data_IF_467378340286
#
_entry.id   IF_467378340286
#
_cell.length_a   1.000
_cell.length_b   1.000
_cell.length_c   1.000
_cell.angle_alpha   90.00
_cell.angle_beta   90.00
_cell.angle_gamma   90.00
#
_symmetry.space_group_name_H-M   'P 1'
#
loop_
_entity.id
_entity.type
_entity.pdbx_description
1 polymer ?
#
# COMPACT_ATOMS: atom_id res chain seq x y z
N UNK A 1 -6.98 5.65 17.10
CA UNK A 1 -5.14 4.81 17.08
C UNK A 1 -4.68 5.35 15.78
N UNK A 2 -3.29 5.29 16.15
CA UNK A 2 -1.95 5.83 15.07
C UNK A 2 -1.05 4.87 15.67
N UNK A 3 -0.08 4.24 14.60
CA UNK A 3 0.90 3.43 14.44
C UNK A 3 1.60 3.94 13.16
N UNK A 4 3.17 3.57 13.74
CA UNK A 4 3.96 3.89 12.09
C UNK A 4 4.72 2.62 12.15
N UNK A 5 5.38 2.53 11.43
CA UNK A 5 7.05 1.57 11.27
C UNK A 5 7.40 2.33 10.12
N UNK A 6 9.07 1.69 10.31
CA UNK A 6 9.73 2.71 9.06
C UNK A 6 10.40 1.08 8.25
N UNK A 7 10.66 0.96 7.34
CA UNK A 7 10.84 -0.58 6.45
C UNK A 7 12.17 0.11 5.63
N UNK A 8 12.82 -0.85 4.88
CA UNK A 8 13.64 -0.34 4.00
C UNK A 8 13.35 -0.78 2.75
N UNK A 9 13.53 -0.18 1.33
CA UNK A 9 13.15 -0.67 0.30
C UNK A 9 13.83 -1.69 -0.23
N UNK A 10 13.56 -2.78 0.35
CA UNK A 10 14.09 -4.22 0.30
C UNK A 10 13.27 -5.15 0.53
N UNK A 11 12.68 -6.22 -0.93
CA UNK A 11 11.72 -7.14 -0.81
C UNK A 11 11.56 -7.95 0.51
N UNK A 12 12.91 -8.26 0.70
CA UNK A 12 12.63 -9.02 2.34
C UNK A 12 12.13 -8.15 3.67
N UNK A 13 11.99 -6.85 3.70
CA UNK A 13 11.07 -6.10 4.70
C UNK A 13 9.95 -6.22 4.33
N UNK A 14 9.44 -6.70 3.23
CA UNK A 14 7.96 -7.05 3.68
C UNK A 14 7.31 -8.15 4.25
N UNK A 15 7.94 -8.47 5.19
CA UNK A 15 7.28 -9.64 6.16
C UNK A 15 7.07 -8.69 7.30
N UNK A 16 7.65 -7.44 7.48
CA UNK A 16 7.64 -6.31 8.72
C UNK A 16 6.41 -6.29 8.71
N UNK A 17 6.09 -5.60 7.28
CA UNK A 17 4.58 -5.20 6.71
C UNK A 17 3.51 -6.29 7.10
N UNK A 18 3.68 -7.15 6.67
CA UNK A 18 3.14 -8.76 7.07
C UNK A 18 3.09 -8.28 8.76
N UNK A 19 4.22 -8.71 9.42
CA UNK A 19 3.48 -8.63 10.98
C UNK A 19 2.55 -7.69 11.44
N UNK A 20 3.37 -6.13 11.20
CA UNK A 20 2.80 -4.95 11.01
C UNK A 20 1.19 -4.62 11.02
N UNK A 21 0.51 -5.40 9.73
CA UNK A 21 -0.74 -5.71 9.65
C UNK A 21 -1.53 -6.54 10.69
N UNK A 22 -0.95 -8.05 10.89
CA UNK A 22 -1.37 -8.57 12.47
C UNK A 22 -1.76 -8.01 13.29
N UNK A 23 -0.84 -7.09 13.61
CA UNK A 23 -0.69 -6.35 15.31
C UNK A 23 -1.93 -5.64 15.10
N UNK A 24 -2.10 -4.73 14.23
CA UNK A 24 -3.57 -3.83 13.90
C UNK A 24 -4.47 -4.39 14.00
N UNK A 25 -4.58 -6.10 12.84
CA UNK A 25 -5.71 -6.57 13.48
C UNK A 25 -6.22 -6.50 14.99
N UNK A 26 -5.42 -7.68 15.25
CA UNK A 26 -5.66 -7.69 16.84
C UNK A 26 -5.85 -6.86 17.57
N UNK A 27 -4.93 -5.26 17.28
CA UNK A 27 -5.61 -4.31 18.12
C UNK A 27 -6.96 -4.06 18.42
N UNK A 28 -7.33 -3.94 16.83
CA UNK A 28 -8.60 -3.29 16.21
C UNK A 28 -10.07 -4.46 16.02
N UNK A 29 -9.34 -5.81 16.29
CA UNK A 29 -10.13 -6.92 15.95
C UNK A 29 -10.90 -6.57 14.85
N UNK A 30 -9.68 -7.23 13.80
CA UNK A 30 -10.52 -6.79 12.00
C UNK A 30 -10.73 -8.39 12.12
N UNK A 31 -11.70 -8.26 11.07
CA UNK A 31 -12.24 -9.58 10.40
C UNK A 31 -10.47 -10.26 9.55
N UNK A 32 -10.53 -11.62 9.48
CA UNK A 32 -9.70 -12.55 9.03
C UNK A 32 -10.01 -12.09 7.48
N UNK A 33 -10.83 -11.71 6.87
CA UNK A 33 -11.13 -11.11 5.18
C UNK A 33 -10.63 -9.81 5.16
N UNK A 34 -10.91 -8.77 6.11
CA UNK A 34 -10.33 -7.38 5.97
C UNK A 34 -8.93 -7.40 6.31
N UNK A 35 -7.91 -8.42 7.26
CA UNK A 35 -7.10 -8.41 7.38
C UNK A 35 -6.46 -9.03 6.10
N UNK A 36 -6.44 -10.01 5.68
CA UNK A 36 -6.34 -10.65 4.20
C UNK A 36 -6.25 -9.51 3.27
N UNK A 37 -7.38 -8.75 3.44
CA UNK A 37 -7.14 -7.82 2.03
C UNK A 37 -5.98 -6.40 2.10
N UNK A 38 -6.03 -5.97 3.27
CA UNK A 38 -4.95 -4.97 4.04
C UNK A 38 -3.73 -5.50 3.61
N UNK A 39 -3.37 -6.93 3.77
CA UNK A 39 -2.17 -7.66 3.32
C UNK A 39 -1.84 -7.12 2.15
N UNK A 40 -2.99 -7.53 1.24
CA UNK A 40 -2.66 -7.61 -0.15
C UNK A 40 -2.20 -6.19 -0.73
N UNK A 41 -3.33 -5.35 -0.05
CA UNK A 41 -2.66 -4.11 -1.02
C UNK A 41 -1.62 -3.45 -0.04
N UNK A 42 -1.44 -3.66 0.98
CA UNK A 42 0.02 -3.01 1.16
C UNK A 42 0.83 -3.71 0.57
N UNK A 43 1.04 -5.14 0.32
CA UNK A 43 1.91 -5.90 0.36
C UNK A 43 2.37 -5.23 -1.46
N UNK A 44 1.07 -5.10 -2.06
CA UNK A 44 1.52 -4.60 -3.53
C UNK A 44 1.56 -3.11 -4.01
N UNK A 45 1.00 -2.26 -2.97
CA UNK A 45 1.44 -0.76 -3.14
C UNK A 45 2.94 -0.83 -2.31
N UNK A 46 3.24 -1.07 -1.30
CA UNK A 46 4.64 -1.20 -1.01
C UNK A 46 5.42 -1.75 -2.18
N UNK A 47 5.11 -3.22 -2.65
CA UNK A 47 5.86 -3.68 -3.73
C UNK A 47 6.58 -2.91 -4.90
N UNK A 48 5.52 -1.92 -5.38
CA UNK A 48 5.34 -0.84 -6.44
C UNK A 48 6.70 0.48 -5.73
N UNK A 49 6.46 0.63 -4.31
CA UNK A 49 7.57 2.05 -3.84
C UNK A 49 8.98 1.05 -4.01
N UNK A 50 9.37 -0.39 -3.90
CA UNK A 50 10.45 -0.49 -3.75
C UNK A 50 11.15 -0.94 -5.22
N UNK A 51 9.81 -1.20 -6.15
CA UNK A 51 10.38 -1.58 -7.52
C UNK A 51 10.35 -0.41 -8.72
N UNK A 52 9.86 0.64 -7.87
CA UNK A 52 9.14 1.67 -9.14
C UNK A 52 9.37 3.34 -8.56
N UNK A 53 9.81 3.22 -7.47
CA UNK A 53 10.21 4.61 -6.55
C UNK A 53 11.64 4.84 -6.83
N UNK A 54 12.32 3.71 -6.34
CA UNK A 54 14.00 3.35 -6.28
C UNK A 54 14.62 2.80 -7.85
N UNK A 55 15.70 2.59 -7.80
CA UNK A 55 16.31 1.95 -8.96
C UNK A 55 16.94 1.08 -9.07
N UNK A 56 17.29 0.44 -7.19
CA UNK A 56 17.24 -0.19 -6.69
C UNK A 56 17.43 -0.90 -5.59
N UNK A 57 17.17 -1.93 -5.00
CA UNK A 57 16.68 -2.38 -3.25
C UNK A 57 18.23 -1.70 -2.40
N UNK A 58 17.98 -1.13 -1.69
CA UNK A 58 19.01 -0.71 -0.69
C UNK A 58 18.62 -0.25 0.85
N UNK A 59 18.77 0.50 1.11
CA UNK A 59 18.60 0.78 2.98
C UNK A 59 17.37 2.27 3.05
N UNK A 60 16.98 2.50 1.75
CA UNK A 60 16.33 3.54 1.84
C UNK A 60 15.12 3.59 2.60
N UNK A 61 14.81 4.44 3.22
CA UNK A 61 13.25 4.51 4.11
C UNK A 61 11.89 4.52 3.32
N UNK A 62 11.35 3.10 3.97
CA UNK A 62 9.38 3.78 3.56
C UNK A 62 8.93 3.65 4.91
N UNK A 63 7.96 4.64 4.97
CA UNK A 63 7.19 4.81 5.95
C UNK A 63 6.07 4.24 6.32
N UNK A 64 5.25 3.54 6.69
CA UNK A 64 4.14 3.10 6.45
C UNK A 64 3.45 3.16 8.21
N UNK A 65 2.28 4.56 7.95
CA UNK A 65 1.73 4.86 9.01
C UNK A 65 -0.34 4.58 8.73
N UNK A 66 -0.42 4.18 9.67
CA UNK A 66 -1.92 3.66 10.12
C UNK A 66 -2.49 4.89 11.20
N UNK A 67 -3.71 5.35 10.97
CA UNK A 67 -4.79 5.96 11.61
C UNK A 67 -5.85 5.23 11.14
N UNK A 68 -7.00 5.44 12.67
CA UNK A 68 -8.43 4.45 12.26
C UNK A 68 -8.84 5.64 13.66
N UNK A 69 -10.15 5.79 13.54
CA UNK A 69 -11.15 6.06 14.30
C UNK A 69 -12.66 4.62 14.36
N UNK A 70 -13.92 5.07 14.64
CA UNK A 70 -14.63 4.48 14.67
C UNK A 70 -15.46 4.05 13.57
N UNK A 71 -14.95 5.28 12.31
CA UNK A 71 -16.02 4.62 10.99
C UNK A 71 -14.92 4.31 10.00
N UNK A 72 -13.35 4.16 10.24
CA UNK A 72 -12.57 4.25 8.94
C UNK A 72 -11.00 3.70 9.08
N UNK A 73 -10.29 3.55 8.55
CA UNK A 73 -9.14 2.89 8.48
C UNK A 73 -8.08 3.54 7.93
N UNK A 74 -6.79 4.05 7.93
CA UNK A 74 -6.25 4.83 6.65
C UNK A 74 -4.48 4.27 6.95
N UNK A 75 -4.35 3.61 5.55
CA UNK A 75 -2.97 3.60 5.84
C UNK A 75 -1.87 4.21 4.58
N UNK A 76 -1.11 4.95 5.18
CA UNK A 76 -0.42 5.95 4.45
C UNK A 76 1.31 5.59 4.08
N UNK A 77 1.52 5.76 3.07
CA UNK A 77 3.21 4.93 2.24
C UNK A 77 3.49 6.64 2.07
N UNK A 78 4.58 6.83 3.24
CA UNK A 78 5.55 7.69 2.75
C UNK A 78 7.02 7.41 2.11
N UNK A 79 7.71 7.70 0.87
CA UNK A 79 8.70 7.38 0.60
C UNK A 79 9.72 8.87 -0.02
N UNK A 80 11.22 8.43 -0.11
CA UNK A 80 11.69 10.01 -1.05
C UNK A 80 12.60 9.46 -2.22
N UNK A 81 11.98 8.41 -2.80
CA UNK A 81 12.33 7.86 -4.31
C UNK A 81 11.97 9.05 -5.33
N UNK A 82 12.23 8.25 -6.63
CA UNK A 82 11.53 9.12 -7.42
C UNK A 82 9.98 9.20 -7.44
N UNK A 83 9.71 10.15 -8.13
CA UNK A 83 8.03 10.42 -8.22
C UNK A 83 7.32 9.43 -9.51
N UNK A 84 6.46 8.54 -8.45
CA UNK A 84 5.65 7.51 -8.58
C UNK A 84 4.48 7.55 -7.83
N UNK A 85 3.35 7.84 -9.01
CA UNK A 85 2.07 7.82 -8.97
C UNK A 85 1.50 6.76 -9.40
N UNK A 86 1.09 5.30 -8.85
CA UNK A 86 0.54 3.99 -8.88
C UNK A 86 -1.25 4.61 -9.55
N UNK A 87 -1.75 5.79 -8.93
CA UNK A 87 -3.14 5.97 -9.20
C UNK A 87 -2.96 6.60 -10.77
N UNK A 88 -1.96 7.14 -11.08
CA UNK A 88 -2.07 7.24 -12.63
C UNK A 88 -1.65 6.25 -13.79
N UNK A 89 -1.71 4.83 -12.94
CA UNK A 89 -1.87 3.52 -13.49
C UNK A 89 -3.18 3.37 -14.07
N UNK A 90 -3.76 2.96 -15.54
CA UNK A 90 -4.98 2.42 -15.85
C UNK A 90 -4.65 0.89 -15.14
N UNK A 91 -6.11 0.56 -14.48
CA UNK A 91 -5.93 -0.79 -14.14
C UNK A 91 -5.55 -1.88 -15.44
N UNK A 92 -5.69 -2.90 -15.23
CA UNK A 92 -5.01 -4.62 -16.19
C UNK A 92 -6.54 -4.57 -16.01
N UNK A 93 -6.48 -4.65 -17.90
CA UNK A 93 -7.30 -5.34 -18.36
C UNK A 93 -7.80 -7.21 -17.78
N UNK A 94 -8.63 -7.35 -17.23
CA UNK A 94 -9.02 -8.99 -16.38
C UNK A 94 -9.10 -9.81 -17.90
N UNK A 95 -10.00 -9.28 -18.44
CA UNK A 95 -9.86 -9.77 -20.07
C UNK A 95 -9.11 -10.20 -21.02
N UNK A 96 -8.28 -10.02 -20.79
CA UNK A 96 -6.52 -10.15 -21.48
C UNK A 96 -5.71 -11.10 -21.02
N UNK A 97 -5.26 -12.11 -21.85
CA UNK A 97 -4.10 -13.05 -21.07
C UNK A 97 -3.34 -12.40 -19.87
N UNK A 98 -2.98 -13.24 -19.11
CA UNK A 98 -2.01 -12.31 -18.02
C UNK A 98 -1.00 -11.99 -18.51
N UNK A 99 -0.05 -12.88 -19.11
CA UNK A 99 1.13 -12.80 -20.11
C UNK A 99 0.99 -11.34 -20.65
N UNK A 100 -0.01 -10.80 -21.11
CA UNK A 100 0.09 -9.77 -22.09
C UNK A 100 -0.42 -8.59 -21.28
N UNK A 101 -0.82 -8.55 -20.26
CA UNK A 101 -1.29 -7.45 -19.01
C UNK A 101 -0.29 -6.52 -19.21
N UNK A 102 -0.16 -5.21 -18.87
CA UNK A 102 1.12 -4.40 -18.67
C UNK A 102 0.95 -4.40 -17.38
N UNK A 103 2.53 -4.42 -16.94
CA UNK A 103 3.01 -5.00 -15.67
C UNK A 103 2.74 -3.67 -14.52
N UNK A 104 2.57 -4.20 -13.64
CA UNK A 104 2.31 -2.91 -12.45
C UNK A 104 0.11 -2.53 -12.29
N UNK A 105 0.11 -3.22 -13.53
CA UNK A 105 -1.85 -2.06 -13.62
C UNK A 105 -2.88 -3.23 -12.20
N UNK A 106 -2.28 -4.70 -12.23
CA UNK A 106 -2.65 -5.28 -11.43
C UNK A 106 -2.93 -4.98 -9.80
N UNK A 107 -2.07 -4.45 -9.39
CA UNK A 107 -1.77 -3.86 -7.97
C UNK A 107 -2.65 -2.66 -7.74
N UNK A 108 -2.56 -1.67 -8.97
CA UNK A 108 -3.76 -0.67 -8.30
C UNK A 108 -5.10 -0.98 -8.69
N UNK A 109 -5.62 -2.30 -9.51
CA UNK A 109 -7.02 -2.90 -9.65
C UNK A 109 -7.16 -3.52 -8.55
N UNK A 110 -6.21 -4.08 -7.77
CA UNK A 110 -7.02 -4.72 -6.70
C UNK A 110 -6.48 -3.91 -5.57
N UNK A 111 -6.20 -2.61 -5.25
CA UNK A 111 -6.53 -1.59 -4.24
C UNK A 111 -7.63 -1.31 -4.35
N UNK A 112 -8.02 -0.34 -6.14
CA UNK A 112 -9.20 0.13 -6.16
C UNK A 112 -10.40 -0.54 -5.64
N UNK A 113 -10.21 -1.63 -5.60
CA UNK A 113 -11.59 -2.68 -5.42
C UNK A 113 -11.92 -3.02 -4.07
N UNK A 114 -10.57 -3.08 -3.04
CA UNK A 114 -10.52 -3.73 -2.07
C UNK A 114 -10.86 -1.77 -1.24
N UNK A 115 -10.07 -0.58 -1.77
CA UNK A 115 -10.12 0.57 -0.82
C UNK A 115 -11.52 1.31 -1.20
N UNK A 116 -11.94 2.17 0.06
CA UNK A 116 -13.13 3.16 -0.43
C UNK A 116 -12.20 5.01 -1.16
N UNK A 117 -11.19 4.94 -0.29
CA UNK A 117 -10.25 5.61 -1.71
C UNK A 117 -8.84 5.88 -1.82
N UNK A 118 -8.28 6.09 -2.59
CA UNK A 118 -6.94 5.94 -2.64
C UNK A 118 -6.37 7.26 -3.68
N UNK A 119 -5.32 8.15 -2.65
CA UNK A 119 -4.93 8.98 -3.26
C UNK A 119 -3.44 9.51 -3.26
N UNK A 120 -3.03 10.61 -4.10
CA UNK A 120 -1.26 10.15 -4.51
C UNK A 120 -0.99 12.32 -3.99
N UNK A 121 0.54 12.27 -3.50
CA UNK A 121 0.95 13.31 -3.38
C UNK A 121 1.83 13.55 -3.41
N UNK A 122 3.01 14.54 -4.20
CA UNK A 122 4.30 14.60 -4.27
C UNK A 122 4.56 16.27 -3.28
N UNK A 123 4.98 15.77 -2.28
CA UNK A 123 5.18 17.25 -1.50
C UNK A 123 7.10 17.31 -0.91
N UNK A 124 7.62 18.08 -1.33
CA UNK A 124 8.79 18.00 -0.54
C UNK A 124 10.01 17.22 -1.30
N UNK A 125 10.14 16.24 -2.14
CA UNK A 125 10.56 15.16 -2.43
C UNK A 125 10.34 13.86 -2.37
N UNK A 126 8.92 13.88 -1.24
CA UNK A 126 8.49 12.49 -0.82
C UNK A 126 6.97 11.72 -1.84
N UNK A 127 7.07 10.67 -1.95
CA UNK A 127 5.78 10.36 -2.78
C UNK A 127 5.01 10.24 -1.69
N UNK A 128 3.47 10.53 -1.13
CA UNK A 128 2.46 9.87 -0.35
C UNK A 128 1.45 9.30 -0.74
N UNK A 129 0.88 8.12 -0.38
CA UNK A 129 -0.05 7.72 -0.88
C UNK A 129 -0.91 7.16 -0.15
N UNK A 130 -2.31 7.65 0.73
CA UNK A 130 -3.15 7.81 1.08
C UNK A 130 -4.04 6.77 0.46
N UNK A 131 -4.84 5.79 1.92
CA UNK A 131 -5.58 4.82 0.88
C UNK A 131 -6.39 4.12 2.22
N UNK A 132 -8.08 4.67 2.48
CA UNK A 132 -8.75 4.82 3.28
C UNK A 132 -10.18 3.76 2.89
N UNK A 133 -10.10 2.83 3.90
CA UNK A 133 -11.53 1.94 4.31
C UNK A 133 -12.48 2.56 4.81
N UNK A 134 -13.72 2.61 4.82
CA UNK A 134 -14.70 2.53 5.76
C UNK A 134 -14.97 1.39 6.35
N UNK A 135 -14.86 1.38 7.61
CA UNK A 135 -15.29 0.21 8.33
C UNK A 135 -16.74 -0.19 9.09
N UNK A 136 -17.44 1.22 8.95
CA UNK A 136 -19.08 1.36 8.94
C UNK A 136 -19.77 1.45 7.62
N UNK A 137 -20.74 1.20 7.78
CA UNK A 137 -21.68 1.19 6.73
C UNK A 137 -22.28 2.90 6.60
#
# INVERSE_FOLDING_TARGET
>A
MKKEIQIRNQVDDLQHVAAFVEEIADELQLSPELTMNFNLVLEEMVSNVIFYAYPKENDQPIILTVTSDDDSISFIITDEGRAFDPTAREDADMSVNPADRQLGGMGIFITRQIMDDVTYQRIDGCNILTMTKRLKD
#
